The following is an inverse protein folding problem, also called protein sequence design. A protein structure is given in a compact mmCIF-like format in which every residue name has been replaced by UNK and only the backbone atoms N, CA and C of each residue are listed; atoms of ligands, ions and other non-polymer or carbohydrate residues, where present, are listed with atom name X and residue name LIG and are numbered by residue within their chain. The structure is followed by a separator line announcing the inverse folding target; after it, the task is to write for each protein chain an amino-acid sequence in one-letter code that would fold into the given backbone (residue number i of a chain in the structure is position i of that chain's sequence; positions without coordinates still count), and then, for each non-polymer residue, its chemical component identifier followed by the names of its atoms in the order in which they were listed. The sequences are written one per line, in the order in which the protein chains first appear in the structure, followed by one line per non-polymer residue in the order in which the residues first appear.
data_IF_994592381974
#
_entry.id   IF_994592381974
#
_cell.length_a   1.000
_cell.length_b   1.000
_cell.length_c   1.000
_cell.angle_alpha   90.00
_cell.angle_beta   90.00
_cell.angle_gamma   90.00
#
_symmetry.space_group_name_H-M   'P 1'
#
loop_
_entity.id
_entity.type
_entity.pdbx_description
1 polymer ?
#
# COMPACT_ATOMS: atom_id res chain seq x y z
N UNK A 1 16.78 4.45 17.40
CA UNK A 1 17.29 5.57 17.17
C UNK A 1 16.66 6.52 15.78
N UNK A 2 16.07 6.16 15.36
CA UNK A 2 14.68 6.84 14.19
C UNK A 2 13.55 7.55 14.79
N UNK A 3 12.73 6.76 15.66
CA UNK A 3 11.63 7.23 16.49
C UNK A 3 11.93 8.37 17.32
N UNK A 4 13.36 8.17 17.80
CA UNK A 4 13.82 9.27 18.80
C UNK A 4 14.29 10.50 18.08
N UNK A 5 15.07 10.23 16.45
CA UNK A 5 14.72 11.38 15.56
C UNK A 5 13.82 12.16 15.52
N UNK A 6 12.39 11.26 14.64
CA UNK A 6 11.44 12.01 14.24
C UNK A 6 10.32 12.24 15.30
N UNK A 7 10.43 11.97 16.66
CA UNK A 7 9.35 12.46 18.23
C UNK A 7 8.44 11.35 17.37
N UNK A 8 8.23 10.14 16.99
CA UNK A 8 7.54 9.50 16.38
C UNK A 8 7.05 8.18 18.01
N UNK A 9 6.26 7.81 17.91
CA UNK A 9 6.11 6.57 19.33
C UNK A 9 7.11 5.48 19.03
N UNK A 10 7.25 4.84 19.70
CA UNK A 10 8.36 3.36 19.59
C UNK A 10 6.89 2.58 18.95
N UNK A 11 7.33 1.49 18.36
CA UNK A 11 6.71 0.24 17.98
C UNK A 11 6.56 -0.51 19.75
N UNK A 12 5.73 -0.46 20.30
CA UNK A 12 5.41 -1.60 21.74
C UNK A 12 6.00 -3.13 21.62
N UNK A 13 6.04 -3.06 20.59
CA UNK A 13 7.08 -4.47 20.75
C UNK A 13 7.37 -4.89 18.91
N UNK A 14 8.07 -5.42 18.67
CA UNK A 14 8.72 -6.05 17.57
C UNK A 14 8.30 -7.52 17.42
N UNK A 15 7.97 -8.25 16.20
CA UNK A 15 8.01 -9.09 15.94
C UNK A 15 8.61 -9.74 14.70
N UNK A 16 9.49 -10.82 15.07
CA UNK A 16 9.87 -11.56 13.69
C UNK A 16 8.98 -13.36 13.38
N UNK A 17 8.05 -13.07 11.99
CA UNK A 17 7.34 -13.88 11.54
C UNK A 17 8.21 -14.60 10.77
N UNK A 18 7.51 -16.17 10.37
CA UNK A 18 8.66 -16.95 10.23
C UNK A 18 7.52 -17.14 8.88
N UNK A 19 7.77 -16.43 7.81
CA UNK A 19 7.61 -16.46 6.34
C UNK A 19 8.71 -16.10 5.44
N UNK A 20 8.74 -16.89 4.30
CA UNK A 20 9.72 -16.74 3.19
C UNK A 20 9.48 -15.50 2.66
N UNK A 21 7.91 -14.97 2.63
CA UNK A 21 7.65 -13.90 1.73
C UNK A 21 8.33 -12.74 2.35
N UNK A 22 9.33 -11.83 1.03
CA UNK A 22 9.62 -10.23 2.18
C UNK A 22 8.77 -9.46 2.49
N UNK A 23 7.96 -9.31 4.00
CA UNK A 23 7.17 -8.05 3.97
C UNK A 23 7.84 -7.56 5.60
N UNK A 24 7.29 -6.43 5.37
CA UNK A 24 7.08 -5.76 6.99
C UNK A 24 6.21 -5.20 7.02
N UNK A 25 5.06 -4.82 7.97
CA UNK A 25 4.29 -3.92 8.49
C UNK A 25 4.04 -3.81 10.12
N UNK A 26 3.42 -2.42 10.40
CA UNK A 26 2.56 -1.91 11.15
C UNK A 26 1.39 -1.91 11.35
N UNK A 27 0.77 -2.30 12.47
CA UNK A 27 -0.61 -2.72 12.95
C UNK A 27 -0.82 -2.37 14.36
N UNK A 28 -2.15 -1.71 14.61
CA UNK A 28 -2.51 -1.61 15.72
C UNK A 28 -3.90 -0.41 16.07
N UNK A 29 -3.96 0.01 16.98
CA UNK A 29 -5.66 0.79 16.72
C UNK A 29 -4.82 2.48 16.88
N UNK A 30 -3.60 2.83 17.62
CA UNK A 30 -3.05 4.12 17.90
C UNK A 30 -1.96 4.22 17.42
N UNK A 31 -1.08 5.23 17.41
CA UNK A 31 0.22 5.52 17.19
C UNK A 31 1.18 4.74 18.25
N UNK A 32 0.18 5.32 19.51
CA UNK A 32 1.00 4.47 20.63
C UNK A 32 0.59 3.03 21.12
N UNK A 33 -0.34 2.20 20.37
CA UNK A 33 -0.36 1.42 20.33
C UNK A 33 0.02 0.27 19.22
N UNK A 34 1.11 0.77 18.48
CA UNK A 34 1.43 0.28 17.61
C UNK A 34 2.22 -1.06 18.02
N UNK A 35 2.30 -1.92 16.69
CA UNK A 35 3.27 -2.88 16.66
C UNK A 35 3.73 -3.09 14.86
N UNK A 36 5.30 -3.55 15.48
CA UNK A 36 5.93 -3.98 14.43
C UNK A 36 6.59 -5.51 13.54
N UNK A 37 6.00 -5.61 12.48
CA UNK A 37 6.38 -7.12 12.59
C UNK A 37 7.15 -7.34 11.17
N UNK A 38 7.93 -7.98 11.11
CA UNK A 38 9.04 -8.12 10.19
C UNK A 38 9.23 -9.55 10.00
N UNK A 39 8.87 -10.07 8.23
CA UNK A 39 9.32 -11.58 8.15
C UNK A 39 11.15 -12.20 8.13
N UNK A 40 11.25 -13.06 8.42
CA UNK A 40 12.24 -13.95 7.74
C UNK A 40 13.23 -13.58 6.44
N UNK A 41 12.05 -13.83 5.62
CA UNK A 41 12.19 -13.22 4.07
C UNK A 41 12.50 -12.22 3.89
N UNK A 42 12.12 -11.06 4.51
CA UNK A 42 12.47 -9.51 4.58
C UNK A 42 14.14 -9.57 4.88
N UNK A 43 14.27 -10.11 6.05
CA UNK A 43 15.72 -10.18 6.59
C UNK A 43 16.37 -11.24 5.80
N UNK A 44 16.38 -11.68 5.16
CA UNK A 44 17.42 -12.92 4.19
C UNK A 44 17.56 -11.98 3.02
N UNK A 45 16.66 -11.00 2.56
CA UNK A 45 16.77 -11.03 1.61
C UNK A 45 17.46 -9.26 1.29
N UNK A 46 16.99 -8.44 2.50
CA UNK A 46 17.25 -7.27 2.22
C UNK A 46 18.81 -6.85 2.73
N UNK A 47 19.64 -5.95 2.49
CA UNK A 47 20.75 -5.07 2.65
C UNK A 47 20.58 -4.46 4.53
N UNK A 48 21.57 -4.29 5.23
CA UNK A 48 20.81 -3.07 6.74
C UNK A 48 20.43 -2.09 6.17
N UNK A 49 20.89 -1.10 5.57
CA UNK A 49 20.34 -0.19 4.73
C UNK A 49 19.12 0.11 4.52
N UNK A 50 18.72 -0.89 3.33
CA UNK A 50 17.48 -1.31 2.90
C UNK A 50 16.74 -1.52 4.30
N UNK A 51 16.62 -2.48 4.99
CA UNK A 51 16.27 -2.89 6.24
C UNK A 51 15.83 -1.50 7.07
N UNK A 52 16.65 -0.40 7.29
CA UNK A 52 16.32 0.30 7.96
C UNK A 52 15.30 1.70 7.45
N UNK A 53 15.59 1.10 5.72
CA UNK A 53 14.85 2.55 5.02
C UNK A 53 13.67 1.76 5.11
N UNK A 54 12.88 0.58 5.00
CA UNK A 54 11.87 0.02 5.24
C UNK A 54 11.44 -0.01 6.38
N UNK A 55 11.65 -0.20 7.56
CA UNK A 55 11.74 0.60 9.27
C UNK A 55 10.99 1.63 8.95
N UNK A 56 11.97 2.55 8.23
CA UNK A 56 11.48 4.00 8.03
C UNK A 56 9.90 4.04 7.22
N UNK A 57 9.78 3.70 6.67
CA UNK A 57 8.83 3.81 5.89
C UNK A 57 7.72 2.99 7.05
N UNK A 58 7.76 1.73 7.69
CA UNK A 58 6.61 1.61 8.73
C UNK A 58 6.74 2.74 9.71
N UNK A 59 7.78 3.11 10.16
CA UNK A 59 7.68 4.08 11.37
C UNK A 59 6.73 5.77 10.34
N UNK A 60 7.10 5.87 9.26
CA UNK A 60 6.08 6.67 8.44
C UNK A 60 5.04 6.25 8.55
N UNK A 61 4.29 5.24 8.24
CA UNK A 61 2.92 4.94 9.10
C UNK A 61 2.75 5.25 10.04
N UNK A 62 3.26 5.24 11.33
CA UNK A 62 2.93 5.56 12.95
C UNK A 62 2.68 6.95 12.81
N UNK A 63 4.11 7.50 12.31
CA UNK A 63 3.82 9.21 12.59
C UNK A 63 2.76 10.11 12.33
N UNK A 64 2.21 9.54 10.24
CA UNK A 64 1.27 9.85 10.24
C UNK A 64 -0.39 9.57 10.78
N UNK A 65 -0.05 8.57 11.76
CA UNK A 65 -1.12 7.56 12.22
C UNK A 65 -1.95 7.50 11.28
N UNK A 66 -1.83 6.79 10.15
CA UNK A 66 -2.17 5.76 9.49
C UNK A 66 -3.63 4.74 9.50
N UNK A 67 -2.83 4.19 10.71
CA UNK A 67 -4.41 2.84 11.09
C UNK A 67 -4.91 3.78 11.06
N UNK A 68 -5.56 5.16 12.43
CA UNK A 68 -6.44 5.47 12.53
C UNK A 68 -7.29 6.08 11.78
N UNK A 69 -6.43 6.98 10.60
CA UNK A 69 -7.20 7.86 9.15
C UNK A 69 -7.82 6.59 8.64
N UNK A 70 -7.12 5.70 8.33
CA UNK A 70 -7.54 4.66 7.50
C UNK A 70 -8.75 4.23 8.31
N UNK A 71 -8.62 3.86 9.41
CA UNK A 71 -10.11 2.86 10.32
C UNK A 71 -11.42 4.30 9.55
N UNK A 72 -11.01 5.58 9.79
CA UNK A 72 -12.30 6.49 9.94
C UNK A 72 -12.85 6.74 8.58
N UNK A 73 -11.52 6.48 7.59
CA UNK A 73 -12.20 6.61 6.25
C UNK A 73 -12.54 5.60 5.73
N UNK A 74 -12.29 4.38 6.03
CA UNK A 74 -13.24 3.41 5.78
C UNK A 74 -14.66 2.90 6.35
N UNK A 75 -14.77 3.88 7.57
CA UNK A 75 -15.82 4.00 7.52
C UNK A 75 -17.29 4.69 6.98
N UNK A 76 -16.29 5.47 5.63
CA UNK A 76 -17.49 6.61 5.36
C UNK A 76 -18.19 5.06 4.10
N UNK A 77 -18.04 4.49 3.32
CA UNK A 77 -18.35 3.72 2.49
C UNK A 77 -19.62 2.60 2.98
N UNK A 78 -19.30 2.09 4.38
CA UNK A 78 -20.12 1.80 5.09
C UNK A 78 -20.72 1.87 5.55
N UNK A 79 -20.75 3.89 6.24
CA UNK A 79 -22.00 4.51 6.36
C UNK A 79 -23.14 4.76 5.36
N UNK A 80 -22.23 5.14 4.21
CA UNK A 80 -23.12 5.18 3.17
C UNK A 80 -24.23 4.54 2.52
N UNK A 81 -23.32 3.07 2.64
CA UNK A 81 -24.47 1.47 2.48
C UNK A 81 -25.57 1.30 3.14
N UNK A 82 -25.73 1.75 4.52
CA UNK A 82 -26.20 1.46 5.66
C UNK A 82 -27.32 3.09 5.63
N UNK A 83 -26.99 4.36 5.29
CA UNK A 83 -27.73 5.20 4.59
C UNK A 83 -28.73 4.72 3.44
N UNK A 84 -28.09 4.38 2.79
CA UNK A 84 -28.52 4.30 1.43
C UNK A 84 -29.87 3.10 1.27
N UNK A 85 -29.27 1.72 2.23
CA UNK A 85 -30.54 0.57 2.79
C UNK A 85 -31.31 1.09 3.61
N UNK A 86 -31.37 2.12 4.49
CA UNK A 86 -32.11 3.02 5.41
C UNK A 86 -33.18 3.44 4.14
N UNK A 87 -32.55 4.23 3.98
CA UNK A 87 -33.62 5.41 2.61
C UNK A 87 -34.51 4.20 1.73
N UNK A 88 -34.14 3.06 1.09
CA UNK A 88 -34.35 2.04 0.24
C UNK A 88 -35.66 1.76 1.24
N UNK A 89 -35.31 1.07 2.01
CA UNK A 89 -36.79 -0.06 3.22
C UNK A 89 -37.27 0.89 4.21
N UNK A 90 -37.37 2.32 4.53
CA UNK A 90 -37.88 3.12 5.07
C UNK A 90 -39.15 2.27 4.85
N UNK A 91 -39.89 2.46 6.43
CA UNK A 91 -41.63 2.28 6.42
C UNK A 91 -42.28 3.48 5.31
N UNK A 92 -43.26 3.39 3.99
CA UNK A 92 -43.12 4.11 3.82
C UNK A 92 -44.79 3.89 3.02
N UNK A 93 -45.84 4.97 3.25
CA UNK A 93 -47.58 5.13 3.32
C UNK A 93 -47.31 4.51 2.05
N UNK A 94 -48.48 2.99 1.50
CA UNK A 94 -48.56 2.70 0.32
C UNK A 94 -49.38 3.25 -0.80
N UNK A 95 -49.89 4.50 -0.64
CA UNK A 95 -50.06 4.96 -1.68
C UNK A 95 -49.08 5.95 -2.61
N UNK A 96 -47.98 5.69 -2.40
CA UNK A 96 -46.62 6.06 -3.07
C UNK A 96 -45.58 5.58 -3.43
N UNK A 97 -45.77 4.52 -3.44
CA UNK A 97 -44.50 3.12 -4.02
C UNK A 97 -44.99 3.56 -5.65
N UNK A 98 -44.05 4.50 -6.32
CA UNK A 98 -43.63 4.05 -7.45
C UNK A 98 -42.32 3.55 -7.50
N UNK A 99 -42.19 2.26 -8.18
CA UNK A 99 -41.29 0.82 -8.05
C UNK A 99 -39.73 1.94 -8.48
N UNK A 100 -40.25 2.45 -9.77
CA UNK A 100 -39.35 3.20 -10.01
C UNK A 100 -38.28 3.91 -9.31
N UNK A 101 -39.21 4.91 -8.38
CA UNK A 101 -38.48 5.75 -7.58
C UNK A 101 -37.48 4.85 -6.72
N UNK A 102 -38.02 4.25 -6.36
CA UNK A 102 -36.88 2.93 -5.47
C UNK A 102 -35.77 2.59 -5.46
N UNK A 103 -36.22 2.05 -6.87
CA UNK A 103 -34.70 1.49 -7.66
C UNK A 103 -33.89 2.94 -8.29
N UNK A 104 -34.19 3.55 -8.56
CA UNK A 104 -33.56 5.25 -8.95
C UNK A 104 -32.60 5.70 -7.26
N UNK A 105 -33.22 5.87 -6.81
CA UNK A 105 -32.65 5.69 -4.91
C UNK A 105 -31.72 4.29 -5.19
N UNK A 106 -32.08 3.48 -5.06
CA UNK A 106 -30.86 2.15 -4.91
C UNK A 106 -29.76 2.28 -5.83
N UNK A 107 -29.66 2.42 -7.21
CA UNK A 107 -28.90 2.66 -8.25
C UNK A 107 -27.73 3.86 -7.54
N UNK A 108 -28.58 4.94 -7.20
CA UNK A 108 -27.15 6.18 -6.71
C UNK A 108 -26.69 5.79 -5.58
N UNK A 109 -27.37 5.31 -4.81
CA UNK A 109 -26.70 4.62 -3.52
C UNK A 109 -25.74 3.75 -3.47
N UNK A 110 -25.36 2.55 -4.40
CA UNK A 110 -25.03 1.96 -5.00
C UNK A 110 -23.75 2.61 -6.31
N UNK A 111 -23.78 3.84 -6.25
CA UNK A 111 -22.84 4.60 -7.43
C UNK A 111 -22.29 5.69 -6.33
N UNK A 112 -22.68 6.08 -4.95
CA UNK A 112 -22.17 6.73 -4.12
C UNK A 112 -21.43 5.91 -3.10
N UNK A 113 -21.67 4.26 -2.79
CA UNK A 113 -20.90 3.58 -2.01
C UNK A 113 -19.31 3.64 -2.99
N UNK A 114 -19.40 2.91 -4.12
CA UNK A 114 -18.65 2.83 -5.15
C UNK A 114 -17.71 3.50 -5.09
N UNK A 115 -18.13 5.17 -5.67
CA UNK A 115 -17.25 6.15 -5.77
C UNK A 115 -16.51 6.25 -4.13
N UNK A 116 -16.92 6.12 -2.92
CA UNK A 116 -16.44 6.22 -1.52
C UNK A 116 -15.55 5.27 -1.60
N UNK A 117 -15.59 3.66 -1.87
CA UNK A 117 -14.98 2.93 -2.50
C UNK A 117 -13.43 2.97 -2.91
N UNK A 118 -13.35 3.84 -4.13
CA UNK A 118 -12.10 4.34 -4.57
C UNK A 118 -11.66 5.56 -4.38
N UNK A 119 -12.22 6.58 -3.76
CA UNK A 119 -11.59 7.20 -2.30
C UNK A 119 -10.72 6.98 -1.47
N UNK A 120 -11.24 5.63 -1.14
CA UNK A 120 -10.85 5.08 0.39
C UNK A 120 -9.37 4.38 0.01
N UNK A 121 -9.24 3.47 -1.54
CA UNK A 121 -8.17 3.47 -1.81
C UNK A 121 -7.30 4.27 -2.54
N UNK A 122 -7.72 5.41 -3.34
CA UNK A 122 -6.92 6.52 -3.75
C UNK A 122 -5.99 6.90 -2.70
N UNK A 123 -6.59 7.43 -1.68
CA UNK A 123 -6.18 7.87 -0.02
C UNK A 123 -5.15 6.71 0.52
N UNK A 124 -5.46 5.59 0.47
CA UNK A 124 -4.11 4.54 0.90
C UNK A 124 -3.47 4.66 -0.32
N UNK A 125 -2.98 4.82 -1.29
CA UNK A 125 -1.90 4.97 -2.07
C UNK A 125 -1.60 5.91 -2.12
N UNK A 126 -1.74 7.32 -1.63
CA UNK A 126 -1.61 8.62 -1.19
C UNK A 126 -0.49 7.86 0.29
N UNK A 127 -0.84 7.42 0.95
CA UNK A 127 -0.54 6.98 2.09
C UNK A 127 1.12 6.40 2.21
N UNK A 128 1.21 5.93 1.30
CA UNK A 128 2.48 5.09 0.73
C UNK A 128 3.37 6.04 0.51
N UNK A 129 3.19 7.36 -0.76
CA UNK A 129 3.70 8.11 -0.93
C UNK A 129 4.29 9.06 0.45
N UNK A 130 3.64 9.41 1.17
CA UNK A 130 3.95 10.40 2.19
C UNK A 130 5.07 9.02 3.74
N UNK A 131 4.53 8.00 3.64
CA UNK A 131 5.35 6.76 4.07
C UNK A 131 6.76 6.84 3.32
N UNK A 132 6.94 6.71 2.19
CA UNK A 132 8.22 6.61 1.08
C UNK A 132 9.14 7.68 1.51
N UNK A 133 8.41 8.93 1.63
CA UNK A 133 8.53 10.23 1.84
C UNK A 133 9.40 10.37 3.14
N UNK A 134 8.66 10.19 3.91
CA UNK A 134 9.37 10.12 5.82
C UNK A 134 10.29 8.93 5.48
N UNK A 135 10.59 8.17 5.11
CA UNK A 135 11.25 7.20 5.33
C UNK A 135 12.89 8.09 4.52
N UNK A 136 12.49 8.44 3.45
CA UNK A 136 13.84 9.04 2.37
C UNK A 136 14.55 10.13 2.43
N UNK A 137 13.66 10.79 4.02
CA UNK A 137 14.36 12.32 4.26
C UNK A 137 14.91 11.85 5.70
N UNK A 138 14.64 10.69 6.40
CA UNK A 138 15.39 10.07 7.83
C UNK A 138 16.31 9.20 7.56
N UNK A 139 16.29 8.23 6.51
CA UNK A 139 17.44 7.27 5.95
C UNK A 139 17.76 7.35 4.96
N UNK A 140 17.66 6.62 3.65
CA UNK A 140 17.98 7.08 2.55
C UNK A 140 16.70 6.90 1.69
N UNK A 141 16.26 7.46 0.38
CA UNK A 141 15.51 7.57 -0.77
C UNK A 141 15.93 6.35 -1.75
N UNK A 142 17.25 5.98 -1.78
CA UNK A 142 18.40 5.11 -2.98
C UNK A 142 18.10 3.81 -1.94
N UNK A 143 17.96 3.55 -0.87
CA UNK A 143 18.53 2.53 -0.12
C UNK A 143 16.59 1.82 -0.15
N UNK A 144 15.46 2.63 0.07
CA UNK A 144 14.29 2.49 0.19
C UNK A 144 14.13 1.75 -1.60
N UNK A 145 13.99 2.90 -2.27
CA UNK A 145 14.13 2.29 -3.95
C UNK A 145 14.80 0.75 -4.39
N UNK A 146 15.87 0.49 -3.53
CA UNK A 146 16.25 -0.88 -3.69
C UNK A 146 15.46 -1.78 -3.55
N UNK A 147 15.16 -1.59 -1.79
CA UNK A 147 14.20 -2.57 -0.96
C UNK A 147 12.92 -2.55 -1.54
N UNK A 148 12.30 -1.91 -2.19
CA UNK A 148 10.78 -2.08 -2.93
C UNK A 148 11.09 -2.76 -4.10
N UNK A 149 12.08 -2.48 -4.91
CA UNK A 149 12.40 -3.57 -6.32
C UNK A 149 12.69 -5.09 -5.69
N UNK A 150 13.76 -5.33 -4.83
CA UNK A 150 13.82 -6.66 -4.27
C UNK A 150 12.70 -6.88 -3.30
N UNK A 151 11.68 -6.18 -2.67
CA UNK A 151 10.61 -7.10 -2.37
C UNK A 151 9.81 -7.57 -3.49
N UNK A 152 9.46 -6.34 -4.43
CA UNK A 152 8.64 -6.89 -5.38
C UNK A 152 8.75 -8.44 -6.02
N UNK A 153 10.22 -8.09 -6.54
CA UNK A 153 10.99 -9.73 -7.42
C UNK A 153 10.19 -10.75 -6.47
N UNK A 154 11.16 -10.45 -4.59
CA UNK A 154 10.46 -11.49 -3.88
C UNK A 154 9.07 -12.31 -4.08
N UNK A 155 8.25 -11.27 -3.46
CA UNK A 155 7.20 -11.82 -3.83
C UNK A 155 6.49 -12.60 -5.00
N UNK A 156 7.27 -12.42 -6.08
CA UNK A 156 6.75 -12.58 -7.36
C UNK A 156 7.10 -14.14 -7.81
N UNK A 157 8.05 -14.04 -6.85
CA UNK A 157 8.44 -15.84 -6.78
C UNK A 157 8.23 -16.47 -5.38
N UNK A 158 7.81 -16.22 -4.25
CA UNK A 158 7.38 -16.77 -3.05
C UNK A 158 5.95 -17.46 -3.36
N UNK A 159 6.28 -18.91 -3.17
CA UNK A 159 5.44 -19.76 -2.76
C UNK A 159 3.71 -19.35 -2.04
N UNK A 160 4.39 -18.84 -1.09
CA UNK A 160 3.21 -17.96 0.37
C UNK A 160 2.43 -17.41 -0.96
N UNK A 161 0.91 -17.78 -1.24
CA UNK A 161 0.27 -17.52 -2.47
C UNK A 161 -1.14 -16.66 -1.25
N UNK A 162 -1.06 -15.21 -1.31
CA UNK A 162 -1.92 -14.50 -0.50
C UNK A 162 -3.15 -14.22 -1.25
N UNK A 163 -4.02 -15.18 -1.21
CA UNK A 163 -5.12 -15.05 -1.25
C UNK A 163 -6.36 -14.35 -1.05
N UNK A 164 -5.84 -14.03 0.03
CA UNK A 164 -6.88 -13.00 1.54
C UNK A 164 -6.67 -11.49 0.84
N UNK A 165 -7.55 -10.87 0.49
CA UNK A 165 -7.73 -9.81 -0.17
C UNK A 165 -7.04 -8.57 0.97
N UNK A 166 -7.61 -9.12 2.25
CA UNK A 166 -7.22 -8.13 3.97
C UNK A 166 -5.89 -8.49 3.95
N UNK A 167 -5.36 -9.56 4.00
CA UNK A 167 -3.79 -9.48 3.88
C UNK A 167 -2.73 -9.43 3.12
N UNK A 168 -3.21 -8.96 1.67
CA UNK A 168 -2.35 -8.18 0.83
C UNK A 168 -2.26 -6.91 1.34
N UNK A 169 -3.23 -6.41 1.85
CA UNK A 169 -3.17 -4.69 2.40
C UNK A 169 -2.06 -4.44 3.51
N UNK A 170 -1.78 -5.31 4.23
CA UNK A 170 -0.51 -5.34 4.97
C UNK A 170 0.88 -5.63 4.14
N UNK A 171 1.06 -6.00 3.19
CA UNK A 171 2.60 -6.20 2.41
C UNK A 171 2.85 -4.55 1.94
N UNK A 172 4.25 -4.49 1.89
CA UNK A 172 4.83 -3.23 1.23
C UNK A 172 4.26 -2.87 0.06
N UNK A 173 4.51 -4.50 -1.23
CA UNK A 173 3.93 -4.49 -2.41
C UNK A 173 2.94 -5.00 -2.50
N UNK A 174 1.98 -4.98 -3.28
CA UNK A 174 1.00 -5.81 -4.28
C UNK A 174 1.18 -7.04 -4.00
N UNK A 175 1.26 -8.26 -3.52
CA UNK A 175 1.47 -9.72 -4.29
C UNK A 175 0.98 -9.89 -5.40
N UNK A 176 0.26 -9.49 -5.92
CA UNK A 176 -0.55 -10.17 -7.35
C UNK A 176 -0.06 -9.16 -8.25
N UNK A 177 0.36 -7.95 -7.62
CA UNK A 177 1.14 -6.64 -9.12
C UNK A 177 2.21 -7.45 -9.06
N UNK A 178 3.02 -7.64 -8.40
CA UNK A 178 4.39 -8.15 -8.22
C UNK A 178 4.58 -9.61 -9.07
N UNK A 179 3.92 -10.61 -9.04
CA UNK A 179 3.54 -11.68 -9.89
C UNK A 179 3.67 -11.25 -11.34
N UNK A 180 2.82 -10.67 -11.83
CA UNK A 180 2.72 -9.84 -13.30
C UNK A 180 3.39 -9.19 -14.13
N UNK A 181 4.14 -8.43 -12.65
CA UNK A 181 5.47 -7.40 -13.08
C UNK A 181 6.74 -8.37 -13.75
N UNK A 182 6.82 -9.25 -12.83
CA UNK A 182 8.20 -9.88 -12.77
C UNK A 182 8.22 -11.16 -14.12
N UNK A 183 6.77 -11.67 -14.20
CA UNK A 183 6.30 -13.04 -15.34
C UNK A 183 6.84 -12.42 -16.39
N UNK A 184 6.95 -10.99 -16.71
CA UNK A 184 7.16 -10.20 -18.01
C UNK A 184 8.36 -10.43 -18.02
N UNK A 185 9.47 -10.34 -16.85
CA UNK A 185 11.17 -10.22 -17.06
C UNK A 185 11.73 -11.01 -16.24
N UNK A 186 10.94 -12.47 -16.14
CA UNK A 186 11.95 -13.46 -15.75
C UNK A 186 13.39 -13.51 -15.54
N UNK A 187 13.82 -13.66 -17.31
CA UNK A 187 14.68 -14.11 -17.25
C UNK A 187 16.08 -12.61 -17.09
N UNK A 188 15.39 -11.52 -16.86
CA UNK A 188 16.33 -10.19 -16.13
C UNK A 188 16.63 -10.00 -14.63
N UNK A 189 15.88 -10.82 -14.47
CA UNK A 189 15.50 -10.67 -12.58
C UNK A 189 16.80 -12.12 -12.10
N UNK A 190 17.12 -12.97 -12.50
CA UNK A 190 17.24 -14.17 -11.78
C UNK A 190 19.46 -13.73 -11.15
N UNK A 191 19.42 -12.67 -11.51
CA UNK A 191 20.83 -12.19 -11.29
C UNK A 191 20.32 -10.88 -9.62
N UNK A 192 20.27 -11.76 -8.67
CA UNK A 192 19.65 -10.04 -7.80
C UNK A 192 20.48 -8.90 -7.68
N UNK A 193 21.31 -8.73 -8.59
CA UNK A 193 22.13 -7.65 -8.22
C UNK A 193 21.22 -6.48 -9.76
N UNK A 194 20.41 -6.16 -8.96
CA UNK A 194 19.67 -5.25 -9.88
C UNK A 194 20.03 -4.20 -10.36
N UNK A 195 20.83 -4.20 -11.41
CA UNK A 195 21.44 -3.15 -12.15
C UNK A 195 20.21 -1.63 -12.19
N UNK A 196 20.77 -0.74 -12.47
CA UNK A 196 19.71 0.74 -12.58
C UNK A 196 19.04 0.12 -13.81
N UNK A 197 19.87 -0.01 -14.77
CA UNK A 197 19.18 -0.13 -16.21
C UNK A 197 18.15 -1.69 -16.26
N UNK A 198 18.05 -2.43 -15.70
CA UNK A 198 17.08 -3.24 -15.42
C UNK A 198 16.08 -2.81 -14.64
N UNK A 199 15.94 -2.14 -13.48
CA UNK A 199 15.21 -1.95 -12.80
C UNK A 199 14.39 -0.02 -13.62
N UNK A 200 14.83 0.18 -14.66
CA UNK A 200 14.54 1.27 -15.59
C UNK A 200 13.76 0.46 -16.63
N UNK A 201 14.08 -0.64 -16.96
CA UNK A 201 13.06 -1.82 -18.05
C UNK A 201 12.07 -1.94 -17.41
N UNK A 202 12.18 -3.02 -16.11
CA UNK A 202 10.74 -2.67 -15.38
C UNK A 202 9.76 -1.84 -15.34
N UNK A 203 10.39 -0.38 -15.19
CA UNK A 203 9.45 1.02 -14.72
C UNK A 203 8.76 1.17 -16.35
N UNK A 204 9.40 0.72 -17.70
CA UNK A 204 9.50 1.48 -18.52
C UNK A 204 7.97 0.49 -18.79
N UNK A 205 8.23 -0.61 -18.83
CA UNK A 205 6.58 -1.56 -18.85
C UNK A 205 5.43 -1.56 -18.02
N UNK A 206 5.88 -1.20 -16.92
CA UNK A 206 4.48 -0.37 -15.94
C UNK A 206 3.80 0.27 -16.61
N UNK A 207 4.96 1.68 -16.90
CA UNK A 207 4.03 2.85 -17.65
C UNK A 207 3.61 2.98 -18.54
N UNK A 208 4.20 1.90 -19.30
CA UNK A 208 3.59 1.33 -20.94
C UNK A 208 2.11 0.59 -20.69
N UNK A 209 2.00 -0.32 -19.68
CA UNK A 209 1.02 -1.21 -19.50
C UNK A 209 -0.62 -0.88 -18.95
N UNK A 210 -1.35 -0.21 -20.23
CA UNK A 210 -2.47 -0.21 -19.32
C UNK A 210 -3.17 -0.81 -18.37
N UNK A 211 -3.07 -2.51 -18.46
CA UNK A 211 -4.30 -3.09 -17.77
C UNK A 211 -3.53 -2.37 -16.15
N UNK A 212 -2.21 -2.63 -15.93
CA UNK A 212 -1.57 -2.32 -14.77
C UNK A 212 -2.24 -1.13 -13.94
N UNK A 213 -2.35 0.19 -14.91
CA UNK A 213 -2.83 1.23 -14.75
C UNK A 213 -4.24 1.43 -14.31
N UNK A 214 -4.64 0.54 -14.79
CA UNK A 214 -6.84 0.12 -14.44
C UNK A 214 -6.62 -0.77 -13.38
N UNK A 215 -5.43 -1.46 -13.26
CA UNK A 215 -5.82 -2.34 -11.93
C UNK A 215 -5.57 -1.20 -10.60
N UNK A 216 -4.27 -0.46 -10.61
CA UNK A 216 -3.79 0.58 -9.81
C UNK A 216 -5.55 1.09 -9.23
N UNK A 217 -6.17 1.37 -9.63
CA UNK A 217 -7.11 2.32 -9.17
C UNK A 217 -8.16 1.56 -8.39
N UNK A 218 -7.93 -0.11 -8.55
CA UNK A 218 -8.43 -1.38 -7.65
C UNK A 218 -7.73 -1.74 -6.04
N UNK A 219 -6.19 -1.27 -6.15
CA UNK A 219 -5.27 -1.70 -5.60
C UNK A 219 -4.89 -0.37 -4.18
N UNK A 220 -4.59 -1.38 -3.12
CA UNK A 220 -4.34 -0.42 -2.00
C UNK A 220 -2.88 0.15 -1.98
N UNK A 221 -2.16 -0.31 -2.82
CA UNK A 221 -1.05 -0.13 -2.90
C UNK A 221 -0.46 1.03 -4.47
N UNK A 222 0.31 2.06 -4.43
CA UNK A 222 0.20 2.17 -5.56
C UNK A 222 2.02 1.13 -6.34
N UNK A 223 1.80 1.64 -7.83
CA UNK A 223 2.57 0.52 -8.66
C UNK A 223 4.37 0.95 -8.42
N UNK A 224 5.30 0.02 -8.19
CA UNK A 224 6.34 0.16 -7.36
C UNK A 224 6.82 1.29 -8.39
N UNK A 225 7.00 1.30 -9.61
CA UNK A 225 7.63 1.95 -10.23
C UNK A 225 7.30 3.41 -10.00
N UNK A 226 6.08 3.83 -9.78
CA UNK A 226 5.96 4.99 -9.39
C UNK A 226 6.29 5.45 -8.08
N UNK A 227 6.49 4.55 -6.91
CA UNK A 227 7.06 4.94 -5.82
C UNK A 227 8.50 5.32 -6.31
N UNK A 228 9.50 4.17 -6.64
CA UNK A 228 10.65 4.22 -6.98
C UNK A 228 10.96 5.44 -7.81
N UNK A 229 10.24 6.08 -8.59
CA UNK A 229 10.20 7.03 -9.22
C UNK A 229 9.98 8.93 -8.69
N UNK A 230 8.88 9.01 -7.54
CA UNK A 230 9.09 9.75 -6.26
C UNK A 230 10.06 9.77 -5.57
N UNK A 231 11.05 8.65 -5.12
CA UNK A 231 11.63 8.29 -4.68
C UNK A 231 13.14 8.81 -5.21
N UNK A 232 13.24 8.84 -6.52
CA UNK A 232 14.13 9.54 -7.14
C UNK A 232 14.70 11.17 -6.99
N UNK A 233 13.08 11.20 -7.80
CA UNK A 233 13.11 12.66 -7.66
C UNK A 233 13.45 13.45 -5.83
N UNK A 234 12.76 12.49 -4.81
CA UNK A 234 13.07 13.14 -3.47
C UNK A 234 15.02 13.61 -3.57
N UNK A 235 15.42 12.19 -4.00
CA UNK A 235 17.02 11.96 -3.78
C UNK A 235 17.64 13.47 -4.82
N UNK A 236 17.11 13.76 -5.36
CA UNK A 236 18.07 14.83 -6.44
C UNK A 236 17.23 16.47 -5.91
N UNK A 237 16.04 16.28 -5.41
CA UNK A 237 15.77 17.39 -3.94
C UNK A 237 16.92 17.65 -2.90
N UNK A 238 16.77 16.43 -1.69
CA UNK A 238 17.50 16.25 -0.92
C UNK A 238 19.11 16.80 -1.24
N UNK A 239 19.85 16.45 -2.21
CA UNK A 239 21.28 17.09 -3.01
C UNK A 239 20.94 18.25 -3.38
N UNK A 240 20.20 18.98 -3.58
CA UNK A 240 20.43 20.22 -3.75
C UNK A 240 20.16 21.19 -2.50
N UNK A 241 19.52 20.54 -1.50
CA UNK A 241 19.68 21.18 -0.20
C UNK A 241 21.00 21.14 0.39
#
# INVERSE_FOLDING_TARGET
KLCKKTKTPMPKKIFIVNSGAPNAFVFGRTPKSAYLAITRGLLNSLEKDEIEAVIGHEIGHINHKDMVVMTVVAAIPVLAYFAARFLIFAPRNEERREAGAAILVGIIAYVIYFISNLLVLYLSRLREFYADRFSGEHTSPRSLARALAKITYGLSISEDKVENAAVRSFFIADPIAATKEVSTFRNEYEDLNIDEKELKKAMEWERKNLFARISEIFSTHPLTFKRIKALKELEEELKSK
#
